data_IF_081970279667
#
_entry.id   IF_081970279667
#
_cell.length_a   1.000
_cell.length_b   1.000
_cell.length_c   1.000
_cell.angle_alpha   90.00
_cell.angle_beta   90.00
_cell.angle_gamma   90.00
#
_symmetry.space_group_name_H-M   'P 1'
#
loop_
_entity.id
_entity.type
_entity.pdbx_description
1 polymer ?
#
# COMPACT_ATOMS: atom_id res chain seq x y z
N UNK A 1 2.34 -12.97 -29.58
CA UNK A 1 2.64 -11.10 -28.77
C UNK A 1 2.65 -11.69 -27.40
N UNK A 2 3.83 -11.22 -26.54
CA UNK A 2 3.47 -11.25 -24.66
C UNK A 2 2.25 -10.21 -24.26
N UNK A 3 1.80 -9.48 -25.03
CA UNK A 3 0.60 -8.84 -24.64
C UNK A 3 -0.95 -9.82 -24.39
N UNK A 4 -0.47 -10.76 -24.52
CA UNK A 4 -2.08 -11.77 -24.39
C UNK A 4 -2.04 -12.25 -23.24
N UNK A 5 -0.58 -12.27 -22.86
CA UNK A 5 -0.47 -13.26 -21.69
C UNK A 5 -0.72 -12.23 -20.48
N UNK A 6 0.27 -10.96 -20.38
CA UNK A 6 -0.28 -10.30 -19.39
C UNK A 6 -1.77 -9.55 -19.30
N UNK A 7 -2.23 -9.68 -20.54
CA UNK A 7 -3.55 -8.80 -20.65
C UNK A 7 -4.58 -9.52 -19.65
N UNK A 8 -4.65 -10.79 -18.91
CA UNK A 8 -5.38 -11.14 -18.14
C UNK A 8 -5.24 -11.66 -16.58
N UNK A 9 -4.17 -12.13 -16.50
CA UNK A 9 -3.36 -12.00 -14.28
C UNK A 9 -2.96 -10.65 -14.42
N UNK A 10 -2.73 -9.50 -15.37
CA UNK A 10 -2.28 -8.57 -14.87
C UNK A 10 -3.11 -7.52 -15.02
N UNK A 11 -4.27 -7.29 -15.16
CA UNK A 11 -5.24 -6.79 -15.29
C UNK A 11 -5.88 -5.89 -14.19
N UNK A 12 -5.67 -6.67 -13.25
CA UNK A 12 -5.76 -6.80 -11.24
C UNK A 12 -4.73 -5.48 -11.39
N UNK A 13 -3.52 -6.30 -12.03
CA UNK A 13 -1.91 -5.39 -11.41
C UNK A 13 -1.74 -4.30 -12.11
N UNK A 14 -2.11 -3.93 -13.11
CA UNK A 14 -2.00 -2.78 -13.72
C UNK A 14 -3.44 -1.69 -13.26
N UNK A 15 -5.02 -2.34 -12.95
CA UNK A 15 -5.24 -1.36 -11.66
C UNK A 15 -4.98 -1.37 -10.54
N UNK A 16 -4.16 -1.81 -10.01
CA UNK A 16 -3.40 -1.51 -9.06
C UNK A 16 -2.06 -0.71 -8.61
N UNK A 17 -1.66 -0.48 -9.45
CA UNK A 17 -0.75 0.31 -10.29
C UNK A 17 -1.19 1.10 -10.45
N UNK A 18 -1.80 1.51 -11.30
CA UNK A 18 -2.31 2.64 -11.60
C UNK A 18 -3.32 3.56 -9.70
N UNK A 19 -3.74 2.72 -9.63
CA UNK A 19 -4.51 3.36 -8.28
C UNK A 19 -3.25 3.65 -7.67
N UNK A 20 -2.15 3.39 -7.34
CA UNK A 20 -1.39 3.47 -6.53
C UNK A 20 -0.60 5.19 -7.15
N UNK A 21 -0.29 4.94 -8.04
CA UNK A 21 -0.15 6.08 -8.84
C UNK A 21 -0.59 7.08 -8.25
N UNK A 22 -2.22 7.50 -8.71
CA UNK A 22 -3.13 8.27 -8.55
C UNK A 22 -3.24 8.89 -6.89
N UNK A 23 -3.36 7.95 -5.79
CA UNK A 23 -3.02 7.76 -4.63
C UNK A 23 -2.21 8.62 -4.14
N UNK A 24 -1.15 8.51 -4.72
CA UNK A 24 0.15 9.19 -4.57
C UNK A 24 0.00 10.85 -4.85
N UNK A 25 -0.32 10.86 -5.82
CA UNK A 25 -0.64 12.23 -6.37
C UNK A 25 -2.02 13.29 -5.83
N UNK A 26 -3.05 12.45 -5.39
CA UNK A 26 -4.04 12.74 -5.29
C UNK A 26 -3.57 13.51 -3.66
N UNK A 27 -2.87 12.47 -2.54
CA UNK A 27 -3.03 12.50 -1.19
C UNK A 27 -2.10 13.78 -1.33
N UNK A 28 -1.02 14.12 -2.50
CA UNK A 28 0.24 14.77 -1.91
C UNK A 28 -0.43 16.34 -1.75
N UNK A 29 -1.31 16.78 -3.17
CA UNK A 29 -1.79 17.73 -3.68
C UNK A 29 -3.42 17.93 -3.10
N UNK A 30 -4.10 16.73 -2.75
CA UNK A 30 -5.47 17.44 -2.17
C UNK A 30 -5.98 16.98 -1.01
N UNK A 31 -5.20 16.01 -0.16
CA UNK A 31 -5.57 15.89 0.81
C UNK A 31 -4.78 16.29 2.02
N UNK A 32 -5.61 17.44 2.80
CA UNK A 32 -5.78 18.42 3.95
C UNK A 32 -5.75 18.14 5.41
N UNK A 33 -5.29 16.92 5.36
CA UNK A 33 -5.53 16.59 7.18
C UNK A 33 -4.18 16.86 8.07
N UNK A 34 -4.25 17.20 8.71
CA UNK A 34 -3.05 17.24 9.51
C UNK A 34 -2.47 15.83 10.41
N UNK A 35 -3.30 14.77 10.16
CA UNK A 35 -2.69 13.56 10.60
C UNK A 35 -1.68 12.53 9.69
N UNK A 36 -2.25 13.35 8.30
CA UNK A 36 -1.45 12.59 6.79
C UNK A 36 -0.68 12.96 7.25
N UNK A 37 1.10 12.44 7.43
CA UNK A 37 1.87 13.50 7.31
C UNK A 37 2.54 12.89 6.34
N UNK A 38 4.30 13.07 5.71
CA UNK A 38 4.51 12.18 5.00
C UNK A 38 4.41 10.93 4.39
N UNK A 39 3.80 10.28 3.67
CA UNK A 39 2.79 8.80 3.49
C UNK A 39 3.44 8.69 1.88
N UNK A 40 3.98 7.38 2.15
CA UNK A 40 4.64 6.75 0.86
C UNK A 40 3.57 5.60 0.66
N UNK A 41 2.71 5.11 -0.14
CA UNK A 41 2.11 4.31 -0.78
C UNK A 41 2.95 2.86 -1.47
N UNK A 42 2.69 1.73 -0.53
CA UNK A 42 3.94 0.71 -0.86
C UNK A 42 3.41 -0.32 -1.61
N UNK A 43 1.88 -0.43 -1.58
CA UNK A 43 1.49 -1.59 -2.53
C UNK A 43 -0.62 -1.49 -2.57
N UNK A 44 -0.81 -1.55 -3.56
CA UNK A 44 -2.33 -1.70 -3.56
C UNK A 44 -3.05 -3.10 -4.02
N UNK A 45 -3.48 -3.74 -3.29
CA UNK A 45 -4.53 -4.95 -3.36
C UNK A 45 -5.42 -5.10 -4.24
N UNK A 46 -5.86 -5.41 -5.31
CA UNK A 46 -7.50 -5.20 -5.05
C UNK A 46 -8.04 -6.74 -5.46
N UNK A 47 -9.42 -6.95 -4.99
CA UNK A 47 -10.21 -7.97 -5.09
C UNK A 47 -10.39 -8.28 -6.08
N UNK A 48 -10.69 -9.37 -6.72
CA UNK A 48 -10.85 -9.94 -8.13
C UNK A 48 -12.26 -9.54 -8.61
N UNK A 49 -13.04 -9.19 -7.45
CA UNK A 49 -14.55 -8.69 -8.07
C UNK A 49 -14.08 -6.97 -8.49
N UNK A 50 -12.80 -6.40 -8.01
CA UNK A 50 -12.39 -5.13 -7.42
C UNK A 50 -13.84 -4.02 -7.33
N UNK A 51 -14.22 -4.75 -5.90
CA UNK A 51 -14.91 -4.13 -5.11
C UNK A 51 -14.44 -3.82 -3.61
N UNK A 52 -12.96 -3.95 -3.67
CA UNK A 52 -12.07 -3.50 -2.86
C UNK A 52 -10.90 -3.42 -2.74
N UNK A 53 -9.98 -2.15 -2.80
CA UNK A 53 -8.81 -2.15 -2.34
C UNK A 53 -7.89 -1.85 -1.10
N UNK A 54 -7.03 -2.94 -0.58
CA UNK A 54 -5.96 -2.79 0.53
C UNK A 54 -5.27 -1.84 -0.17
N UNK A 55 -4.93 -0.75 0.60
CA UNK A 55 -3.99 0.12 0.42
C UNK A 55 -3.05 -0.03 1.37
N UNK A 56 -1.87 -0.29 1.39
CA UNK A 56 -0.25 -0.35 2.52
C UNK A 56 0.28 0.56 2.44
N UNK A 57 0.48 1.45 3.22
CA UNK A 57 1.73 2.63 3.37
C UNK A 57 2.19 2.44 4.42
N UNK A 58 3.38 3.61 4.50
CA UNK A 58 4.42 3.47 5.26
C UNK A 58 4.28 5.10 6.12
N UNK A 59 5.14 5.33 7.03
CA UNK A 59 4.90 6.62 6.93
C UNK A 59 6.39 7.40 8.02
N UNK A 60 6.73 8.28 7.01
CA UNK A 60 8.11 8.86 7.41
C UNK A 60 8.16 9.57 8.39
N UNK A 61 7.02 10.62 8.61
CA UNK A 61 6.95 11.07 10.27
C UNK A 61 5.59 11.19 10.69
N UNK A 62 5.11 11.10 11.67
CA UNK A 62 4.09 11.36 12.23
C UNK A 62 3.43 9.72 13.04
N UNK A 63 2.20 9.41 13.33
CA UNK A 63 2.17 8.32 13.71
C UNK A 63 1.29 7.52 13.02
N UNK A 64 1.62 6.43 12.64
CA UNK A 64 0.81 5.68 11.65
C UNK A 64 -0.85 5.19 12.08
N UNK A 65 -0.85 5.24 13.62
CA UNK A 65 -2.31 4.79 13.75
C UNK A 65 -3.11 6.20 13.27
N UNK A 66 -2.87 7.40 13.82
CA UNK A 66 -3.60 8.69 13.72
C UNK A 66 -3.39 8.70 11.91
N UNK A 67 -2.38 8.36 10.99
CA UNK A 67 -2.42 8.53 9.95
C UNK A 67 -3.22 7.63 9.07
N UNK A 68 -3.48 6.36 9.57
CA UNK A 68 -4.65 5.69 9.12
C UNK A 68 -6.07 5.86 9.44
N UNK A 69 -5.82 6.72 10.39
CA UNK A 69 -7.33 7.39 11.05
C UNK A 69 -7.79 8.03 9.67
N UNK A 70 -6.94 9.41 9.47
CA UNK A 70 -6.76 10.41 8.28
C UNK A 70 -7.12 9.67 7.13
N UNK A 71 -6.39 8.81 6.47
CA UNK A 71 -6.42 8.48 5.31
C UNK A 71 -7.77 7.76 5.59
N UNK A 72 -8.48 6.76 6.05
CA UNK A 72 -9.72 6.26 5.99
C UNK A 72 -10.58 6.93 5.85
N UNK A 73 -10.70 7.70 6.95
CA UNK A 73 -11.94 8.97 7.38
C UNK A 73 -11.93 9.68 5.71
N UNK A 74 -10.59 9.73 4.90
CA UNK A 74 -10.77 10.62 3.88
C UNK A 74 -10.89 9.45 2.23
N UNK A 75 -11.31 8.39 2.91
CA UNK A 75 -11.35 7.58 1.60
C UNK A 75 -12.31 7.51 0.32
N UNK A 76 -13.49 8.19 0.98
CA UNK A 76 -14.49 7.94 0.32
C UNK A 76 -14.35 9.83 -0.97
N UNK A 77 -13.66 10.26 -0.23
CA UNK A 77 -13.08 11.40 -0.80
C UNK A 77 -11.89 10.84 -2.14
N UNK A 78 -10.96 10.21 -1.39
CA UNK A 78 -10.13 9.99 -2.69
C UNK A 78 -10.78 9.05 -3.92
N UNK A 79 -11.57 8.31 -3.57
CA UNK A 79 -11.93 7.21 -4.40
C UNK A 79 -12.87 8.53 -5.50
N UNK A 80 -13.17 9.10 -4.98
CA UNK A 80 -13.75 10.42 -5.80
C UNK A 80 -13.13 10.31 -6.70
N UNK A 81 -11.79 11.05 -6.87
CA UNK A 81 -10.76 11.05 -7.19
C UNK A 81 -10.49 10.63 -8.02
N UNK A 82 -10.23 9.06 -7.61
CA UNK A 82 -10.10 8.55 -8.74
C UNK A 82 -10.90 7.90 -9.43
N UNK A 83 -11.84 8.00 -9.13
CA UNK A 83 -13.11 7.74 -10.24
C UNK A 83 -13.01 8.50 -11.64
N UNK A 84 -12.85 10.15 -10.94
CA UNK A 84 -12.23 10.75 -12.17
C UNK A 84 -10.95 10.73 -13.14
N UNK A 85 -10.44 10.07 -12.70
CA UNK A 85 -8.86 9.82 -13.36
C UNK A 85 -8.65 7.97 -14.14
N UNK A 86 -9.68 7.32 -13.06
CA UNK A 86 -9.64 5.50 -13.74
C UNK A 86 -10.20 5.52 -15.12
N UNK A 87 -11.01 6.14 -15.27
CA UNK A 87 -12.00 5.54 -16.89
C UNK A 87 -12.58 4.20 -16.57
N UNK A 88 -12.62 3.71 -15.26
CA UNK A 88 -13.24 2.69 -15.41
C UNK A 88 -14.74 2.21 -14.48
N UNK A 89 -15.38 1.50 -14.75
CA UNK A 89 -16.56 1.27 -14.20
C UNK A 89 -17.04 1.27 -12.89
N UNK A 90 -16.12 0.77 -12.15
CA UNK A 90 -16.44 0.64 -10.94
C UNK A 90 -14.79 0.97 -10.15
N UNK A 91 -15.10 2.14 -9.24
CA UNK A 91 -13.54 2.03 -8.30
C UNK A 91 -13.94 1.62 -6.88
N UNK A 92 -12.33 0.83 -6.74
CA UNK A 92 -12.86 -0.23 -5.24
C UNK A 92 -12.64 0.79 -4.35
N UNK A 93 -13.75 0.26 -3.33
CA UNK A 93 -13.67 0.83 -1.74
C UNK A 93 -12.37 0.51 -1.45
N UNK A 94 -11.52 1.64 -0.73
CA UNK A 94 -10.24 1.93 -0.57
C UNK A 94 -10.44 1.47 0.87
N UNK A 95 -9.25 0.89 1.62
CA UNK A 95 -9.05 0.58 2.85
C UNK A 95 -7.58 0.80 3.26
N UNK A 96 -7.17 1.48 4.23
CA UNK A 96 -5.59 1.86 4.41
C UNK A 96 -5.09 1.47 5.08
N UNK A 97 -3.88 0.61 5.30
CA UNK A 97 -3.68 0.04 6.35
C UNK A 97 -1.90 -0.10 6.18
N UNK A 98 -1.68 0.51 7.60
CA UNK A 98 -0.10 0.38 7.62
C UNK A 98 1.08 -0.61 7.80
N UNK A 99 1.81 -0.60 6.50
CA UNK A 99 2.75 -2.27 6.06
C UNK A 99 3.47 -2.12 7.15
N UNK A 100 3.49 -3.40 7.71
CA UNK A 100 4.42 -3.52 8.80
C UNK A 100 5.79 -4.78 8.04
N UNK A 101 5.93 -4.63 6.29
CA UNK A 101 6.31 -5.77 6.36
C UNK A 101 7.95 -4.86 6.15
N UNK A 102 8.08 -4.00 5.76
CA UNK A 102 9.64 -3.81 6.36
C UNK A 102 10.07 -4.03 8.45
N UNK A 103 8.95 -3.52 9.16
CA UNK A 103 9.57 -3.74 9.82
C UNK A 103 9.67 -5.46 10.35
N UNK A 104 8.93 -6.21 10.16
CA UNK A 104 8.72 -7.69 10.14
C UNK A 104 9.85 -8.10 9.36
N UNK A 105 10.37 -7.53 8.21
CA UNK A 105 11.89 -8.16 7.59
C UNK A 105 13.12 -7.91 8.21
N UNK A 106 13.11 -6.49 9.34
CA UNK A 106 13.94 -6.52 9.91
C UNK A 106 13.76 -7.28 10.97
N UNK A 107 12.96 -7.57 11.80
CA UNK A 107 12.97 -8.56 12.89
C UNK A 107 12.80 -9.75 12.37
N UNK A 108 12.89 -10.41 11.79
CA UNK A 108 13.18 -11.65 10.86
C UNK A 108 14.59 -11.89 10.75
N UNK A 109 15.33 -10.47 10.24
CA UNK A 109 16.73 -10.08 9.84
C UNK A 109 17.67 -10.89 11.16
N UNK A 110 16.55 -9.82 12.24
CA UNK A 110 17.57 -9.60 13.31
C UNK A 110 17.34 -11.29 14.07
N UNK A 111 16.51 -11.82 14.18
CA UNK A 111 16.60 -13.39 14.45
C UNK A 111 17.30 -14.12 13.64
N UNK A 112 17.63 -14.20 12.48
CA UNK A 112 18.55 -14.81 11.99
C UNK A 112 19.91 -14.52 12.03
N UNK A 113 19.83 -13.76 12.29
CA UNK A 113 21.54 -13.05 12.74
C UNK A 113 21.59 -13.97 14.09
N UNK A 114 21.11 -13.62 15.26
CA UNK A 114 21.07 -14.47 17.03
C UNK A 114 20.93 -15.39 16.43
N UNK A 115 20.61 -16.47 15.53
CA UNK A 115 20.63 -17.87 15.53
C UNK A 115 21.74 -18.38 14.42
N UNK A 116 22.50 -17.53 13.70
CA UNK A 116 23.88 -17.85 13.36
C UNK A 116 24.89 -17.65 14.13
N UNK A 117 24.84 -16.16 15.04
CA UNK A 117 25.62 -15.84 16.20
C UNK A 117 25.83 -17.30 17.19
N UNK A 118 24.73 -17.92 17.83
CA UNK A 118 24.43 -18.68 18.32
C UNK A 118 25.01 -20.07 17.78
N UNK A 119 24.89 -20.46 16.64
CA UNK A 119 25.84 -21.62 16.09
C UNK A 119 26.91 -21.82 16.00
N UNK A 120 27.75 -20.47 15.74
CA UNK A 120 28.69 -20.17 15.58
C UNK A 120 29.25 -20.57 17.29
N UNK A 121 28.89 -19.86 18.10
CA UNK A 121 29.50 -20.48 19.61
C UNK A 121 29.54 -21.74 19.61
N UNK A 122 28.01 -22.48 19.20
CA UNK A 122 28.12 -23.95 19.52
C UNK A 122 29.22 -24.86 18.73
N UNK A 123 29.50 -24.22 17.77
CA UNK A 123 30.67 -25.22 16.84
C UNK A 123 31.82 -25.05 17.44
N UNK A 124 32.20 -23.78 18.39
CA UNK A 124 33.79 -23.78 18.98
C UNK A 124 33.91 -24.83 19.97
#
# INVERSE_FOLDING_TARGET
MANKKSSLPHRGFRVADQIQRDLTGLIARELKDPRVGMVTINAVEVTPDYAHAKVFFSVLVGDAEACAEGLNQAAGFLRNGLFKRLHIHTVPTLHFQYDRTPERAADMNALIARAVASRAKETD
#
